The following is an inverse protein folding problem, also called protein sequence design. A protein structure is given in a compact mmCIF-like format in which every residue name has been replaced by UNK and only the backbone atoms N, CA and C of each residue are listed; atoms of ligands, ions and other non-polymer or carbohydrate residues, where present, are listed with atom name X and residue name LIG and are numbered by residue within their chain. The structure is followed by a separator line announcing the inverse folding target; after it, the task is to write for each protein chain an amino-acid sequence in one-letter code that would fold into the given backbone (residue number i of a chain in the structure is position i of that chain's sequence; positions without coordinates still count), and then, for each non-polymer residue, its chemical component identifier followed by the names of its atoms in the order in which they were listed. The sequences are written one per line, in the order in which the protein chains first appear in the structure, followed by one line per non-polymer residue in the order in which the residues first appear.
data_IF_485135952197
#
_entry.id   IF_485135952197
#
_cell.length_a   1.000
_cell.length_b   1.000
_cell.length_c   1.000
_cell.angle_alpha   90.00
_cell.angle_beta   90.00
_cell.angle_gamma   90.00
#
_symmetry.space_group_name_H-M   'P 1'
#
loop_
_entity.id
_entity.type
_entity.pdbx_description
1 polymer ?
#
# COMPACT_ATOMS: atom_id res chain seq x y z
N UNK A 1 -5.44 12.96 0.86
CA UNK A 1 -5.23 14.74 1.25
C UNK A 1 -5.23 15.19 -0.12
N UNK A 2 -6.17 15.65 -1.39
CA UNK A 2 -5.78 15.87 -2.99
C UNK A 2 -7.40 16.33 -3.33
N UNK A 3 -8.09 17.06 -2.20
CA UNK A 3 -9.31 17.91 -2.79
C UNK A 3 -8.84 19.69 -2.15
N UNK A 4 -7.61 20.01 -1.71
CA UNK A 4 -7.60 21.09 -1.21
C UNK A 4 -6.34 21.90 -2.30
N UNK A 5 -6.00 21.62 -2.99
CA UNK A 5 -5.07 22.27 -4.22
C UNK A 5 -5.84 22.65 -5.58
N UNK A 6 -7.14 22.59 -5.24
CA UNK A 6 -7.63 23.22 -6.93
C UNK A 6 -8.51 24.23 -6.63
N UNK A 7 -8.25 25.48 -5.14
CA UNK A 7 -8.99 26.52 -5.27
C UNK A 7 -7.52 27.55 -4.99
N UNK A 8 -6.53 27.22 -4.96
CA UNK A 8 -5.48 27.99 -4.83
C UNK A 8 -4.86 28.59 -6.11
N UNK A 9 -5.27 28.33 -7.10
CA UNK A 9 -4.42 28.65 -8.65
C UNK A 9 -5.09 30.13 -8.69
N UNK A 10 -3.94 31.42 -8.79
CA UNK A 10 -4.09 32.32 -9.08
C UNK A 10 -5.13 32.44 -10.56
N UNK A 11 -5.16 31.46 -11.31
CA UNK A 11 -5.89 31.93 -12.44
C UNK A 11 -7.56 31.51 -12.21
N UNK A 12 -7.84 30.82 -11.26
CA UNK A 12 -9.34 30.29 -10.70
C UNK A 12 -10.40 31.46 -10.07
N UNK A 13 -9.45 32.31 -9.31
CA UNK A 13 -9.92 33.71 -9.04
C UNK A 13 -10.65 34.43 -9.88
N UNK A 14 -9.72 34.53 -11.02
CA UNK A 14 -9.92 35.39 -12.12
C UNK A 14 -10.73 35.34 -12.79
N UNK A 15 -11.53 34.13 -13.01
CA UNK A 15 -12.46 33.19 -14.07
C UNK A 15 -13.85 34.32 -12.92
N UNK A 16 -13.51 33.45 -11.76
CA UNK A 16 -14.81 33.84 -10.27
C UNK A 16 -14.90 35.27 -10.39
N UNK A 17 -13.87 36.34 -10.54
CA UNK A 17 -13.74 37.88 -10.38
C UNK A 17 -14.55 38.20 -11.90
N UNK A 18 -14.52 37.57 -13.10
CA UNK A 18 -15.38 37.83 -14.25
C UNK A 18 -16.75 37.76 -14.15
N UNK A 19 -16.96 36.78 -14.20
CA UNK A 19 -18.32 36.12 -13.62
C UNK A 19 -19.37 37.28 -12.38
N UNK A 20 -18.33 37.84 -11.51
CA UNK A 20 -19.37 38.32 -10.55
C UNK A 20 -19.39 40.28 -11.46
N UNK A 21 -18.62 40.38 -12.15
CA UNK A 21 -18.61 41.77 -12.91
C UNK A 21 -19.95 41.44 -14.25
N UNK A 22 -20.61 40.58 -14.66
CA UNK A 22 -21.53 40.89 -15.80
C UNK A 22 -23.03 40.93 -15.30
N UNK A 23 -23.14 40.65 -13.78
CA UNK A 23 -24.21 40.38 -12.91
C UNK A 23 -24.35 41.66 -12.10
N UNK A 24 -24.95 42.43 -12.03
CA UNK A 24 -25.47 43.58 -11.27
C UNK A 24 -25.24 43.52 -9.90
N UNK A 25 -24.25 43.92 -9.59
CA UNK A 25 -23.62 43.68 -8.11
C UNK A 25 -24.33 43.13 -6.79
N UNK A 26 -25.30 43.13 -6.64
CA UNK A 26 -25.98 42.69 -5.59
C UNK A 26 -25.85 41.68 -5.82
N UNK A 27 -26.74 41.08 -6.69
CA UNK A 27 -27.32 39.24 -6.33
C UNK A 27 -25.61 38.66 -6.35
N UNK A 28 -24.74 38.50 -6.93
CA UNK A 28 -23.20 38.11 -7.02
C UNK A 28 -22.69 38.36 -5.27
N UNK A 29 -22.84 39.21 -4.40
CA UNK A 29 -22.29 39.42 -3.36
C UNK A 29 -23.48 38.69 -2.40
N UNK A 30 -24.41 38.59 -2.51
CA UNK A 30 -25.53 37.97 -1.38
C UNK A 30 -25.30 36.28 -1.62
N UNK A 31 -24.96 35.98 -2.68
CA UNK A 31 -24.56 34.28 -3.06
C UNK A 31 -23.23 34.10 -2.01
N UNK A 32 -22.36 34.99 -2.25
CA UNK A 32 -21.19 34.76 -1.78
C UNK A 32 -21.35 34.76 -0.26
N UNK A 33 -21.95 35.43 0.50
CA UNK A 33 -22.23 35.46 1.97
C UNK A 33 -23.29 34.50 2.34
N UNK A 34 -24.21 33.93 1.47
CA UNK A 34 -24.95 33.35 2.14
C UNK A 34 -23.99 31.52 1.90
N UNK A 35 -22.98 31.76 0.93
CA UNK A 35 -22.52 30.66 1.19
C UNK A 35 -21.27 30.32 2.35
N UNK A 36 -20.42 31.72 2.76
CA UNK A 36 -19.64 31.95 3.62
C UNK A 36 -20.69 31.57 5.32
N UNK A 37 -21.76 32.55 5.10
CA UNK A 37 -22.53 31.98 6.31
C UNK A 37 -22.44 30.41 6.56
N UNK A 38 -22.98 30.09 5.58
CA UNK A 38 -23.69 28.13 5.43
C UNK A 38 -22.28 27.57 5.90
N UNK A 39 -21.04 28.18 5.53
CA UNK A 39 -19.48 27.71 5.61
C UNK A 39 -19.49 27.57 7.28
N UNK A 40 -19.78 29.10 7.57
CA UNK A 40 -19.22 29.15 9.10
C UNK A 40 -20.41 28.37 9.96
N UNK A 41 -21.23 28.48 9.71
CA UNK A 41 -22.50 27.74 10.27
C UNK A 41 -21.91 25.79 10.06
N UNK A 42 -21.76 25.46 9.94
CA UNK A 42 -20.98 24.36 9.07
C UNK A 42 -19.99 23.72 9.93
N UNK A 43 -19.07 25.07 10.01
CA UNK A 43 -18.03 24.68 11.17
C UNK A 43 -18.50 25.03 12.58
N UNK A 44 -19.26 26.02 13.09
CA UNK A 44 -19.69 26.08 14.33
C UNK A 44 -20.62 25.05 14.52
N UNK A 45 -21.53 24.01 14.25
CA UNK A 45 -22.09 23.20 14.38
C UNK A 45 -21.02 22.07 14.51
N UNK A 46 -20.09 21.69 13.73
CA UNK A 46 -18.91 20.75 13.76
C UNK A 46 -18.00 20.98 15.15
N UNK A 47 -17.94 22.15 16.06
CA UNK A 47 -17.29 22.67 16.69
C UNK A 47 -17.96 22.73 18.02
N UNK A 48 -19.04 22.68 17.98
CA UNK A 48 -20.30 22.47 18.76
C UNK A 48 -20.63 21.22 19.21
N UNK A 49 -20.39 20.30 18.64
CA UNK A 49 -20.34 18.98 18.29
C UNK A 49 -19.39 18.50 19.06
N UNK A 50 -18.01 18.61 18.80
CA UNK A 50 -16.73 18.21 19.49
C UNK A 50 -17.08 19.20 20.88
N UNK A 51 -17.13 20.36 21.06
CA UNK A 51 -17.23 20.69 22.35
C UNK A 51 -18.29 19.76 23.56
N UNK A 52 -19.53 19.51 23.07
CA UNK A 52 -20.83 18.30 23.13
C UNK A 52 -19.61 17.15 23.95
N UNK A 53 -19.39 16.55 22.76
CA UNK A 53 -18.46 15.48 22.96
C UNK A 53 -16.89 15.35 24.41
N UNK A 54 -16.53 16.71 24.33
CA UNK A 54 -15.92 16.76 24.87
C UNK A 54 -16.18 17.10 26.40
N UNK A 55 -17.47 18.00 26.73
CA UNK A 55 -18.10 18.20 27.86
C UNK A 55 -18.52 16.45 28.34
N UNK A 56 -19.07 15.76 27.31
CA UNK A 56 -19.54 14.47 27.75
C UNK A 56 -18.57 13.50 28.26
N UNK A 57 -17.63 13.87 27.98
CA UNK A 57 -15.87 12.97 28.38
C UNK A 57 -15.65 13.49 29.47
N UNK A 58 -16.32 14.72 30.13
CA UNK A 58 -15.54 14.97 31.79
C UNK A 58 -15.52 14.06 32.45
N UNK A 59 -14.53 14.11 33.35
CA UNK A 59 -14.34 12.97 35.01
C UNK A 59 -15.69 13.82 35.53
N UNK A 60 -16.71 13.03 36.63
CA UNK A 60 -17.54 13.86 37.15
C UNK A 60 -19.01 14.24 37.19
N UNK A 61 -19.08 14.18 35.44
CA UNK A 61 -20.22 14.54 35.05
C UNK A 61 -21.39 13.40 35.41
N UNK A 62 -23.11 13.43 35.74
CA UNK A 62 -23.38 12.31 36.05
C UNK A 62 -23.56 11.61 34.54
N UNK A 63 -22.90 10.60 34.06
CA UNK A 63 -23.73 9.67 32.69
C UNK A 63 -24.82 9.84 32.90
N UNK A 64 -26.22 10.18 32.04
CA UNK A 64 -27.51 9.80 31.53
C UNK A 64 -27.12 8.20 32.23
N UNK A 65 -28.41 7.78 32.58
CA UNK A 65 -28.29 6.30 32.30
C UNK A 65 -28.55 5.52 31.75
N UNK A 66 -28.13 5.10 31.02
CA UNK A 66 -27.87 4.28 29.82
C UNK A 66 -29.24 3.24 29.79
N UNK A 67 -30.39 4.09 29.40
CA UNK A 67 -32.01 3.23 29.06
C UNK A 67 -32.14 2.28 27.96
N UNK A 68 -32.17 1.08 28.85
CA UNK A 68 -32.71 0.23 27.84
C UNK A 68 -33.66 0.54 26.72
N UNK A 69 -32.92 -0.03 25.57
CA UNK A 69 -33.73 0.01 23.80
C UNK A 69 -33.75 2.15 23.47
N UNK A 70 -32.76 2.31 23.81
CA UNK A 70 -32.67 3.68 23.64
C UNK A 70 -31.77 3.65 22.58
N UNK A 71 -31.32 4.67 21.68
CA UNK A 71 -30.44 4.61 20.57
C UNK A 71 -28.85 4.29 20.67
N UNK A 72 -28.30 5.13 22.10
CA UNK A 72 -27.43 4.48 22.32
C UNK A 72 -26.92 3.22 23.06
N UNK A 73 -28.06 2.68 23.76
CA UNK A 73 -28.12 1.29 24.08
C UNK A 73 -27.90 0.17 22.45
N UNK A 74 -28.53 0.82 21.33
CA UNK A 74 -28.66 -0.28 19.93
C UNK A 74 -27.29 0.29 19.25
N UNK A 75 -26.41 1.30 19.62
CA UNK A 75 -25.43 1.65 19.09
C UNK A 75 -24.11 0.62 19.32
N UNK A 76 -24.49 0.29 21.23
CA UNK A 76 -23.35 -0.54 21.63
C UNK A 76 -23.69 -1.96 21.62
N UNK A 77 -24.86 -2.35 21.57
CA UNK A 77 -25.13 -3.69 21.04
C UNK A 77 -24.75 -3.87 20.00
N UNK A 78 -24.90 -2.97 18.63
CA UNK A 78 -24.68 -2.99 17.19
C UNK A 78 -23.03 -3.17 17.12
N UNK A 79 -22.42 -2.61 18.02
CA UNK A 79 -20.73 -2.63 17.84
C UNK A 79 -20.61 -3.67 18.52
N UNK A 80 -20.66 -4.24 19.45
CA UNK A 80 -20.32 -5.14 20.09
C UNK A 80 -21.06 -6.71 19.49
N UNK A 81 -21.90 -6.42 18.91
CA UNK A 81 -22.97 -8.04 18.14
C UNK A 81 -22.14 -8.12 16.78
N UNK A 82 -21.68 -6.98 16.32
CA UNK A 82 -20.93 -6.66 14.89
C UNK A 82 -19.37 -6.86 15.02
N UNK A 83 -18.34 -6.60 15.64
CA UNK A 83 -17.12 -6.40 15.92
C UNK A 83 -16.33 -7.58 15.38
N UNK A 84 -17.36 -9.61 16.10
CA UNK A 84 -16.55 -10.42 15.98
C UNK A 84 -16.63 -11.19 14.48
N UNK A 85 -18.20 -10.61 13.90
CA UNK A 85 -18.67 -10.64 12.75
C UNK A 85 -17.44 -10.17 11.48
N UNK A 86 -17.04 -8.74 11.68
CA UNK A 86 -16.67 -8.00 10.48
C UNK A 86 -15.54 -8.49 11.16
N UNK A 87 -14.96 -8.84 11.92
CA UNK A 87 -13.32 -9.65 11.92
C UNK A 87 -13.49 -10.95 11.24
N UNK A 88 -14.61 -11.86 11.35
CA UNK A 88 -14.35 -13.06 10.56
C UNK A 88 -14.05 -13.04 8.70
N UNK A 89 -15.09 -11.61 8.38
CA UNK A 89 -15.16 -11.68 7.08
C UNK A 89 -13.65 -10.82 6.54
N UNK A 90 -13.47 -10.28 7.62
CA UNK A 90 -11.72 -9.42 7.04
C UNK A 90 -10.73 -11.00 7.10
N UNK A 91 -11.10 -11.88 8.20
CA UNK A 91 -9.78 -12.70 7.59
C UNK A 91 -10.23 -13.60 6.68
N UNK A 92 -11.84 -13.42 6.10
CA UNK A 92 -12.29 -13.95 4.59
C UNK A 92 -11.47 -12.93 3.43
N UNK A 93 -11.06 -11.77 3.95
CA UNK A 93 -11.12 -11.17 2.79
C UNK A 93 -9.50 -11.57 2.73
N UNK A 94 -8.71 -11.71 3.77
CA UNK A 94 -7.31 -11.93 3.25
C UNK A 94 -7.08 -13.25 3.22
N UNK A 95 -7.88 -14.16 3.07
CA UNK A 95 -7.56 -15.56 2.34
C UNK A 95 -8.15 -15.54 0.89
N UNK A 96 -8.91 -15.17 0.61
CA UNK A 96 -9.46 -15.29 -0.54
C UNK A 96 -8.48 -14.36 -1.52
N UNK A 97 -7.99 -12.89 -0.89
CA UNK A 97 -7.19 -12.02 -1.87
C UNK A 97 -5.74 -12.70 -1.87
N UNK A 98 -5.06 -13.79 -0.40
CA UNK A 98 -4.36 -14.70 -0.47
C UNK A 98 -3.93 -15.32 -1.61
N UNK A 99 -4.89 -16.31 -2.09
CA UNK A 99 -5.60 -17.22 -2.84
C UNK A 99 -5.62 -17.17 -4.47
N UNK A 100 -5.50 -15.97 -4.58
CA UNK A 100 -6.02 -14.45 -5.92
C UNK A 100 -4.17 -14.35 -5.75
N UNK A 101 -3.58 -14.23 -4.99
CA UNK A 101 -2.69 -13.58 -5.20
C UNK A 101 -2.28 -12.13 -4.88
N UNK A 102 -3.09 -11.78 -4.30
CA UNK A 102 -3.21 -10.05 -3.48
C UNK A 102 -2.88 -10.00 -2.06
N UNK A 103 -2.34 -8.68 -1.68
CA UNK A 103 -1.97 -8.88 -0.52
C UNK A 103 -2.36 -7.35 -0.07
N UNK A 104 -2.54 -6.90 1.23
CA UNK A 104 -3.07 -5.88 1.77
C UNK A 104 -1.70 -5.02 1.96
N UNK A 105 -2.05 -3.11 1.92
CA UNK A 105 -0.66 -2.48 2.08
C UNK A 105 -1.10 -1.31 2.61
N UNK A 106 -0.19 -0.63 3.48
CA UNK A 106 -0.49 0.50 3.52
C UNK A 106 -0.11 1.78 2.77
N UNK A 107 0.51 1.37 1.41
CA UNK A 107 0.84 2.73 0.32
C UNK A 107 -0.31 2.83 -0.22
N UNK A 108 -0.48 3.51 -0.44
CA UNK A 108 -1.38 4.23 -1.26
C UNK A 108 -0.88 4.27 -2.99
N UNK A 109 0.01 4.43 -3.19
CA UNK A 109 0.55 4.56 -4.50
C UNK A 109 0.46 3.23 -5.07
N UNK A 110 0.64 2.12 -4.41
CA UNK A 110 0.51 0.92 -4.94
C UNK A 110 -0.53 -0.07 -4.60
N UNK A 111 -1.93 0.39 -5.02
CA UNK A 111 -3.27 0.27 -4.87
C UNK A 111 -3.58 -0.36 -6.64
N UNK A 112 -3.57 -1.62 -6.62
CA UNK A 112 -4.81 -1.77 -7.27
C UNK A 112 -5.95 -1.10 -7.89
N UNK A 113 -6.07 -0.86 -8.95
CA UNK A 113 -7.26 0.07 -9.73
C UNK A 113 -8.16 -1.04 -9.61
N UNK A 114 -8.49 -1.82 -10.35
CA UNK A 114 -9.37 -2.60 -10.17
C UNK A 114 -9.04 -4.49 -10.75
N UNK A 115 -9.68 -5.08 -10.05
CA UNK A 115 -9.57 -6.72 -9.57
C UNK A 115 -10.72 -7.08 -10.85
N UNK A 116 -9.32 -8.51 -11.46
CA UNK A 116 -10.51 -8.86 -12.05
C UNK A 116 -11.81 -9.64 -11.93
N UNK A 117 -12.89 -9.76 -12.73
CA UNK A 117 -14.08 -10.36 -12.54
C UNK A 117 -13.70 -11.99 -11.72
N UNK A 118 -12.98 -12.60 -12.13
CA UNK A 118 -12.99 -14.06 -11.47
C UNK A 118 -12.64 -14.20 -10.30
N UNK A 119 -11.06 -13.30 -9.82
CA UNK A 119 -10.54 -13.09 -8.34
C UNK A 119 -11.26 -12.35 -8.00
N UNK A 120 -12.40 -10.89 -8.23
CA UNK A 120 -13.67 -11.29 -7.42
C UNK A 120 -14.64 -11.74 -6.90
N UNK A 121 -14.45 -12.39 -7.90
CA UNK A 121 -15.78 -13.50 -7.85
C UNK A 121 -15.32 -14.67 -6.52
N UNK A 122 -14.23 -15.23 -6.51
CA UNK A 122 -13.41 -15.93 -5.66
C UNK A 122 -13.11 -15.35 -4.14
N UNK A 123 -13.06 -14.35 -4.16
CA UNK A 123 -12.69 -13.06 -3.04
C UNK A 123 -14.13 -12.85 -2.59
N UNK A 124 -14.91 -12.39 -3.39
CA UNK A 124 -16.10 -12.35 -2.38
C UNK A 124 -16.92 -13.38 -2.12
N UNK A 125 -16.74 -14.83 -2.46
CA UNK A 125 -17.19 -16.01 -2.34
C UNK A 125 -16.80 -16.22 -0.54
N UNK A 126 -15.37 -16.22 -0.35
CA UNK A 126 -14.65 -16.41 0.60
C UNK A 126 -14.82 -15.10 2.23
N UNK A 127 -15.49 -14.18 1.66
CA UNK A 127 -16.23 -13.35 2.74
C UNK A 127 -17.65 -13.56 2.75
N UNK A 128 -18.32 -13.65 1.96
CA UNK A 128 -19.25 -14.07 1.89
C UNK A 128 -19.70 -16.12 3.23
N UNK A 129 -18.47 -16.83 2.49
CA UNK A 129 -19.17 -17.90 3.36
C UNK A 129 -18.33 -17.70 5.47
N UNK A 130 -17.17 -16.83 5.44
CA UNK A 130 -17.05 -16.39 6.77
C UNK A 130 -18.50 -15.70 7.22
N UNK A 131 -18.79 -15.06 6.46
CA UNK A 131 -20.06 -14.76 7.03
C UNK A 131 -20.94 -15.45 7.39
N UNK A 132 -21.29 -16.54 6.68
CA UNK A 132 -22.47 -17.35 7.00
C UNK A 132 -22.06 -18.09 8.00
N UNK A 133 -20.65 -18.91 8.21
CA UNK A 133 -20.16 -19.67 9.40
C UNK A 133 -20.58 -18.99 10.65
N UNK A 134 -19.77 -17.56 10.47
CA UNK A 134 -20.06 -16.71 11.57
C UNK A 134 -21.33 -16.77 12.11
N UNK A 135 -22.36 -16.74 11.36
CA UNK A 135 -24.15 -16.70 12.02
C UNK A 135 -24.72 -17.96 11.95
N UNK A 136 -23.96 -19.15 11.19
CA UNK A 136 -24.70 -20.54 11.34
C UNK A 136 -23.60 -21.70 12.09
N UNK A 137 -22.76 -21.43 12.46
CA UNK A 137 -21.89 -22.29 12.61
C UNK A 137 -22.30 -23.77 12.90
N UNK A 138 -23.63 -24.78 12.96
CA UNK A 138 -24.13 -25.61 12.65
C UNK A 138 -24.55 -26.11 11.15
N UNK A 139 -24.03 -25.03 9.88
CA UNK A 139 -24.40 -25.54 8.78
C UNK A 139 -23.39 -26.49 7.70
N UNK A 140 -24.04 -27.46 7.31
CA UNK A 140 -23.38 -27.86 6.56
C UNK A 140 -22.65 -27.81 5.59
N UNK A 141 -21.80 -28.10 4.74
CA UNK A 141 -20.33 -27.69 4.15
C UNK A 141 -21.41 -27.63 2.40
N UNK A 142 -22.29 -28.36 2.11
CA UNK A 142 -22.87 -28.85 0.84
C UNK A 142 -24.26 -27.40 1.01
N UNK A 143 -24.82 -27.21 1.96
CA UNK A 143 -25.56 -26.00 2.01
C UNK A 143 -25.07 -24.78 2.08
N UNK A 144 -24.31 -24.92 2.41
CA UNK A 144 -23.07 -23.31 2.64
C UNK A 144 -22.72 -23.39 1.27
N UNK A 145 -22.21 -24.03 -0.06
CA UNK A 145 -22.01 -24.11 -1.48
C UNK A 145 -23.65 -23.32 -1.78
N UNK A 146 -24.16 -24.53 -1.72
CA UNK A 146 -25.73 -23.74 -2.53
C UNK A 146 -25.93 -22.33 -2.30
N UNK A 147 -25.91 -21.92 -1.26
CA UNK A 147 -25.93 -20.54 -0.27
C UNK A 147 -25.06 -19.76 -1.37
N UNK A 148 -23.76 -20.13 -1.37
CA UNK A 148 -22.78 -19.37 -1.47
C UNK A 148 -23.17 -19.14 -3.06
N UNK A 149 -23.36 -19.98 -4.22
CA UNK A 149 -23.59 -19.66 -5.58
C UNK A 149 -24.85 -18.90 -5.87
N UNK A 150 -26.03 -18.81 -4.80
CA UNK A 150 -27.06 -18.02 -5.02
C UNK A 150 -26.59 -16.68 -4.75
N UNK A 151 -25.57 -16.25 -3.27
CA UNK A 151 -25.51 -14.96 -3.11
C UNK A 151 -24.60 -14.59 -3.97
N UNK A 152 -24.02 -15.24 -5.21
CA UNK A 152 -22.26 -14.90 -6.27
C UNK A 152 -23.57 -14.07 -7.21
N UNK A 153 -24.55 -15.15 -7.66
CA UNK A 153 -25.58 -15.10 -9.07
C UNK A 153 -26.34 -13.61 -8.95
N UNK A 154 -27.13 -13.35 -7.68
CA UNK A 154 -27.47 -11.98 -7.18
C UNK A 154 -26.79 -10.68 -6.67
N UNK A 155 -25.29 -10.68 -6.18
CA UNK A 155 -24.51 -9.72 -6.26
C UNK A 155 -24.70 -9.71 -4.81
N UNK A 156 -25.27 -10.05 -4.12
CA UNK A 156 -25.19 -10.09 -2.73
C UNK A 156 -24.15 -9.92 -2.43
N UNK A 157 -22.85 -11.15 -2.31
CA UNK A 157 -21.51 -11.53 -1.98
C UNK A 157 -20.55 -10.25 -2.55
N UNK A 158 -20.84 -10.00 -3.93
CA UNK A 158 -20.34 -8.87 -4.41
C UNK A 158 -20.20 -7.42 -3.76
N UNK A 159 -21.41 -7.23 -3.13
CA UNK A 159 -21.56 -6.07 -1.89
C UNK A 159 -21.23 -6.11 -1.05
N UNK A 160 -20.97 -7.26 -0.34
CA UNK A 160 -20.18 -7.50 0.99
C UNK A 160 -19.09 -7.55 0.90
N UNK A 161 -18.12 -7.76 -0.52
CA UNK A 161 -17.03 -7.10 -0.91
C UNK A 161 -16.61 -5.91 -0.90
N UNK A 162 -17.40 -5.32 -1.60
CA UNK A 162 -17.69 -3.71 -1.61
C UNK A 162 -17.47 -2.98 -0.53
N UNK A 163 -18.09 -3.16 0.05
CA UNK A 163 -18.32 -3.08 1.62
C UNK A 163 -17.07 -3.11 2.44
N UNK A 164 -16.53 -4.21 2.59
CA UNK A 164 -15.24 -4.44 3.53
C UNK A 164 -14.19 -3.82 2.56
N UNK A 165 -13.85 -3.98 1.44
CA UNK A 165 -12.90 -2.44 0.92
C UNK A 165 -12.72 -1.32 0.68
N UNK A 166 -14.11 -0.66 0.71
CA UNK A 166 -14.46 0.57 1.13
C UNK A 166 -14.06 0.77 2.52
N UNK A 167 -14.49 0.25 3.47
CA UNK A 167 -14.42 0.00 4.72
C UNK A 167 -12.82 -0.12 5.26
N UNK A 168 -11.57 -0.63 4.30
CA UNK A 168 -10.83 -0.98 4.86
C UNK A 168 -10.05 0.40 4.09
N UNK A 169 -10.44 0.40 2.78
CA UNK A 169 -9.51 1.77 1.95
C UNK A 169 -9.63 3.38 3.17
N UNK A 170 -10.76 2.99 4.09
CA UNK A 170 -11.34 3.94 4.96
C UNK A 170 -10.01 4.46 5.81
N UNK A 171 -9.85 3.22 6.38
CA UNK A 171 -8.78 2.50 7.24
C UNK A 171 -7.28 3.00 6.99
N UNK A 172 -7.18 3.47 5.52
CA UNK A 172 -5.95 3.15 5.08
C UNK A 172 -5.01 2.40 4.50
N UNK A 173 -5.76 1.30 4.73
CA UNK A 173 -5.21 -0.66 4.10
C UNK A 173 -5.93 -0.51 2.51
N UNK A 174 -4.99 -1.23 1.60
CA UNK A 174 -5.47 -1.16 0.42
C UNK A 174 -4.73 -2.12 -0.48
N UNK A 175 -5.46 -3.12 -1.61
CA UNK A 175 -5.12 -3.85 -1.88
C UNK A 175 -3.93 -4.08 -2.73
N UNK A 176 -2.96 -4.77 -2.93
CA UNK A 176 -1.54 -4.43 -3.72
C UNK A 176 -1.43 -6.05 -4.54
N UNK A 177 -1.25 -5.78 -5.79
CA UNK A 177 -0.80 -6.64 -6.88
C UNK A 177 0.75 -7.33 -5.82
N UNK A 178 0.45 -8.69 -6.03
CA UNK A 178 1.77 -9.58 -5.40
C UNK A 178 3.01 -8.69 -6.44
N UNK A 179 4.33 -8.44 -5.25
CA UNK A 179 5.44 -7.91 -5.51
C UNK A 179 5.80 -8.91 -6.33
N UNK A 180 6.40 -9.22 -8.05
CA UNK A 180 6.80 -10.06 -8.30
C UNK A 180 8.32 -10.06 -7.59
N UNK A 181 7.95 -11.54 -6.94
CA UNK A 181 9.57 -12.03 -5.74
C UNK A 181 10.44 -11.74 -7.37
N UNK A 182 11.75 -11.05 -7.48
CA UNK A 182 11.91 -10.61 -8.36
C UNK A 182 12.60 -12.19 -8.86
N UNK A 183 12.22 -12.82 -10.04
CA UNK A 183 12.41 -14.20 -10.43
C UNK A 183 13.28 -13.96 -11.99
N UNK A 184 14.52 -14.07 -11.90
CA UNK A 184 15.45 -13.27 -13.19
C UNK A 184 15.04 -14.35 -13.87
N UNK A 185 13.70 -13.94 -14.86
CA UNK A 185 13.37 -15.06 -15.89
C UNK A 185 13.49 -14.61 -17.18
N UNK A 186 14.34 -13.28 -17.06
CA UNK A 186 15.14 -12.92 -18.33
C UNK A 186 16.21 -13.10 -18.27
N UNK A 187 16.99 -14.50 -18.48
CA UNK A 187 18.50 -14.23 -18.82
C UNK A 187 18.58 -13.99 -20.45
N UNK A 188 19.56 -13.51 -20.59
CA UNK A 188 20.60 -13.09 -19.99
C UNK A 188 20.27 -11.82 -18.72
N UNK A 189 20.92 -11.76 -17.79
CA UNK A 189 20.88 -10.68 -16.84
C UNK A 189 21.64 -9.51 -17.33
N UNK A 190 21.38 -8.14 -17.35
CA UNK A 190 22.50 -7.42 -17.57
C UNK A 190 22.89 -6.68 -16.04
N UNK A 191 24.48 -6.83 -15.55
CA UNK A 191 24.58 -7.09 -14.67
C UNK A 191 25.63 -5.69 -14.25
N UNK A 192 25.80 -4.60 -13.51
CA UNK A 192 26.48 -3.39 -13.27
C UNK A 192 27.73 -3.62 -11.77
N UNK A 193 28.64 -3.86 -11.72
CA UNK A 193 29.21 -3.53 -10.33
C UNK A 193 30.34 -2.68 -10.28
N UNK A 194 29.78 -1.60 -9.32
CA UNK A 194 30.51 -0.15 -9.01
C UNK A 194 31.12 -0.67 -7.49
N UNK A 195 32.80 -0.42 -7.97
CA UNK A 195 33.60 -0.40 -7.06
C UNK A 195 33.88 0.79 -6.64
N UNK A 196 33.69 1.66 -5.32
CA UNK A 196 34.02 3.12 -5.01
C UNK A 196 35.40 2.77 -3.89
N UNK A 197 36.49 3.24 -4.41
CA UNK A 197 37.33 3.14 -3.57
C UNK A 197 37.65 4.89 -2.90
N UNK A 198 38.03 4.85 -1.76
CA UNK A 198 38.05 5.98 -0.86
C UNK A 198 39.80 6.19 -0.19
N UNK A 199 40.57 6.65 -0.72
CA UNK A 199 41.64 7.53 0.28
C UNK A 199 41.62 8.19 1.56
N UNK A 200 41.07 8.84 1.30
CA UNK A 200 40.33 9.94 2.47
C UNK A 200 39.12 9.47 2.94
N UNK A 201 38.18 10.47 3.90
CA UNK A 201 36.93 10.41 4.23
C UNK A 201 36.52 11.49 3.21
N UNK A 202 35.35 10.45 2.68
CA UNK A 202 34.45 10.95 1.45
C UNK A 202 32.80 11.43 1.58
N UNK A 203 32.41 12.28 1.11
CA UNK A 203 30.74 12.39 1.62
C UNK A 203 29.87 11.53 0.65
N UNK A 204 28.62 11.23 1.58
CA UNK A 204 27.79 10.35 1.12
C UNK A 204 27.40 10.79 -0.51
N UNK A 205 27.18 12.37 -0.05
CA UNK A 205 26.86 12.82 -1.45
C UNK A 205 27.67 12.47 -2.39
N UNK A 206 28.79 12.33 -2.60
CA UNK A 206 29.39 12.19 -3.81
C UNK A 206 30.00 11.01 -4.16
N UNK A 207 29.55 9.77 -3.49
CA UNK A 207 29.36 8.35 -3.53
C UNK A 207 27.89 8.16 -4.14
N UNK A 208 26.83 8.92 -3.82
CA UNK A 208 25.70 8.85 -4.68
C UNK A 208 25.76 9.44 -5.92
N UNK A 209 26.54 10.77 -6.28
CA UNK A 209 26.48 11.48 -7.37
C UNK A 209 27.24 10.18 -8.36
N UNK A 210 28.23 9.43 -8.16
CA UNK A 210 28.74 8.64 -8.87
C UNK A 210 28.27 7.37 -9.26
N UNK A 211 26.98 7.10 -8.71
CA UNK A 211 25.70 6.05 -8.51
C UNK A 211 24.56 6.41 -9.48
N UNK A 212 24.63 8.00 -9.84
CA UNK A 212 23.55 8.41 -10.15
C UNK A 212 24.01 8.63 -11.85
N UNK A 213 25.76 8.82 -11.85
CA UNK A 213 26.39 9.10 -13.28
C UNK A 213 26.07 7.77 -13.67
N UNK A 214 26.61 6.62 -13.49
CA UNK A 214 26.77 5.11 -13.60
C UNK A 214 25.22 4.94 -14.09
N UNK A 215 24.12 5.22 -13.19
CA UNK A 215 22.97 4.55 -13.87
C UNK A 215 22.75 5.59 -14.96
N UNK A 216 22.62 6.78 -15.08
CA UNK A 216 23.06 7.36 -16.36
C UNK A 216 23.11 6.83 -17.13
N UNK A 217 24.40 6.49 -17.24
CA UNK A 217 25.36 5.64 -18.58
C UNK A 217 25.17 4.43 -19.00
N UNK A 218 24.55 4.00 -17.59
CA UNK A 218 23.82 2.12 -18.11
C UNK A 218 22.36 2.07 -18.72
N UNK A 219 21.83 3.31 -18.76
CA UNK A 219 20.25 3.26 -19.11
C UNK A 219 20.65 3.83 -20.62
N UNK A 220 21.66 4.66 -21.02
CA UNK A 220 21.99 4.81 -22.02
C UNK A 220 22.56 3.70 -23.45
N UNK A 221 22.91 2.75 -22.42
CA UNK A 221 23.41 1.59 -23.20
C UNK A 221 22.93 0.75 -23.76
N UNK A 222 22.88 0.32 -25.35
CA UNK A 222 22.42 -0.84 -25.78
C UNK A 222 22.23 -1.89 -25.33
N UNK A 223 23.62 -2.13 -25.00
CA UNK A 223 23.81 -3.93 -24.88
C UNK A 223 25.31 -3.93 -23.94
N UNK A 224 25.55 -5.35 -23.31
CA UNK A 224 26.00 -5.43 -22.44
C UNK A 224 27.44 -6.52 -23.08
N UNK A 225 28.17 -6.47 -22.43
CA UNK A 225 29.55 -7.46 -23.42
C UNK A 225 29.34 -8.95 -22.22
N UNK A 226 29.51 -9.71 -23.29
CA UNK A 226 29.23 -11.28 -22.59
C UNK A 226 30.69 -11.18 -21.66
N UNK A 227 31.94 -10.32 -21.74
CA UNK A 227 33.24 -10.68 -20.84
C UNK A 227 33.18 -9.50 -20.14
N UNK A 228 33.43 -9.42 -18.55
CA UNK A 228 33.48 -8.20 -18.02
C UNK A 228 34.37 -7.28 -18.44
N UNK A 229 33.98 -5.91 -18.83
CA UNK A 229 34.84 -4.71 -19.84
C UNK A 229 34.89 -4.16 -17.84
N UNK A 230 35.88 -3.79 -17.94
CA UNK A 230 36.33 -2.58 -16.74
C UNK A 230 36.32 -1.21 -17.22
N UNK A 231 35.55 -0.30 -17.25
CA UNK A 231 35.92 0.99 -17.89
C UNK A 231 35.90 1.56 -16.47
N UNK A 232 37.71 2.00 -16.31
CA UNK A 232 37.63 2.85 -15.03
C UNK A 232 37.63 4.63 -15.97
N UNK A 233 36.59 4.99 -14.80
CA UNK A 233 35.95 6.53 -14.94
C UNK A 233 36.54 7.12 -14.25
N UNK A 234 36.91 8.41 -14.25
CA UNK A 234 37.73 9.81 -13.59
C UNK A 234 37.09 9.77 -12.35
N UNK A 235 38.10 10.58 -11.51
CA UNK A 235 38.57 11.11 -10.39
C UNK A 235 37.23 11.99 -9.95
N UNK A 236 36.84 11.80 -9.58
CA UNK A 236 35.36 12.70 -8.81
C UNK A 236 36.43 13.80 -7.96
N UNK A 237 37.29 13.37 -7.41
CA UNK A 237 37.88 14.31 -6.59
C UNK A 237 38.89 13.38 -5.94
N UNK A 238 40.50 14.36 -5.52
CA UNK A 238 41.86 13.55 -5.35
C UNK A 238 41.98 12.31 -4.70
N UNK A 239 41.13 11.87 -3.89
CA UNK A 239 40.46 10.37 -3.06
C UNK A 239 39.89 10.13 -3.20
N UNK A 240 39.29 10.02 -4.31
CA UNK A 240 37.62 8.99 -4.71
C UNK A 240 38.12 8.42 -6.00
N UNK A 241 38.22 7.31 -6.21
CA UNK A 241 38.25 6.61 -7.39
C UNK A 241 37.20 5.34 -7.56
N UNK A 242 36.45 5.45 -8.56
CA UNK A 242 35.44 4.32 -8.77
C UNK A 242 35.81 3.43 -10.01
N UNK A 243 35.52 2.25 -10.22
CA UNK A 243 36.03 1.32 -10.98
C UNK A 243 34.45 0.41 -11.59
N UNK A 244 34.21 0.30 -13.06
CA UNK A 244 32.22 -0.18 -13.00
C UNK A 244 33.26 -1.01 -13.89
N UNK A 245 32.32 -2.42 -13.11
CA UNK A 245 32.33 -3.37 -14.04
C UNK A 245 30.75 -4.28 -14.87
N UNK A 246 30.65 -4.17 -16.26
CA UNK A 246 29.62 -4.45 -17.08
C UNK A 246 29.72 -5.70 -17.53
N UNK A 247 28.58 -6.65 -17.15
CA UNK A 247 28.44 -8.11 -17.88
C UNK A 247 27.12 -8.55 -17.78
N UNK A 248 26.75 -9.22 -19.07
CA UNK A 248 25.70 -9.78 -19.01
C UNK A 248 26.12 -11.17 -18.48
N UNK A 249 25.28 -11.53 -17.50
CA UNK A 249 25.16 -13.40 -16.98
C UNK A 249 23.77 -13.98 -16.92
N UNK A 250 24.23 -15.39 -17.13
CA UNK A 250 23.68 -16.22 -17.77
C UNK A 250 22.70 -17.20 -16.29
N UNK A 251 23.33 -16.59 -15.50
CA UNK A 251 23.11 -16.71 -13.86
C UNK A 251 22.87 -15.64 -12.44
N UNK A 252 21.73 -16.23 -11.92
CA UNK A 252 21.32 -14.76 -11.37
C UNK A 252 22.56 -14.49 -10.50
N UNK A 253 23.13 -13.33 -10.36
CA UNK A 253 23.91 -12.48 -9.40
C UNK A 253 23.77 -12.97 -8.04
N UNK A 254 24.83 -13.65 -7.07
CA UNK A 254 24.64 -14.02 -5.71
C UNK A 254 25.02 -12.93 -4.96
N UNK A 255 22.96 -12.70 -4.62
CA UNK A 255 22.82 -11.33 -3.85
C UNK A 255 22.41 -11.04 -2.64
N UNK A 256 22.75 -12.96 -2.11
CA UNK A 256 23.22 -12.72 -0.91
C UNK A 256 24.34 -13.66 -0.54
N UNK A 257 24.92 -13.61 0.33
CA UNK A 257 25.82 -14.05 0.61
C UNK A 257 26.13 -15.59 0.76
N UNK A 258 25.89 -16.49 -0.01
CA UNK A 258 26.68 -18.15 0.66
C UNK A 258 26.88 -17.97 1.91
N UNK A 259 26.57 -18.42 2.90
CA UNK A 259 27.03 -18.64 4.53
C UNK A 259 28.76 -18.55 4.95
N UNK A 260 29.42 -17.45 4.94
CA UNK A 260 30.96 -17.45 4.39
C UNK A 260 31.58 -18.79 4.63
N UNK A 261 32.35 -19.73 3.34
CA UNK A 261 33.10 -20.46 3.49
C UNK A 261 33.34 -20.94 4.47
N UNK A 262 32.77 -21.67 5.73
CA UNK A 262 33.04 -22.93 6.52
C UNK A 262 33.64 -24.29 6.07
N UNK A 263 34.70 -23.84 5.87
CA UNK A 263 35.35 -25.14 4.90
C UNK A 263 35.60 -26.30 5.74
N UNK A 264 33.82 -27.07 6.36
CA UNK A 264 34.33 -28.27 6.89
C UNK A 264 35.03 -29.03 5.31
N UNK A 265 36.06 -29.52 5.60
CA UNK A 265 37.32 -29.60 5.07
C UNK A 265 36.63 -31.53 5.66
N UNK A 266 36.12 -32.28 5.43
CA UNK A 266 35.97 -33.65 6.01
C UNK A 266 37.08 -34.64 5.40
N UNK A 267 37.95 -34.62 5.60
CA UNK A 267 39.18 -35.07 5.60
C UNK A 267 38.61 -36.94 5.84
N UNK A 268 38.77 -37.35 4.81
CA UNK A 268 38.13 -38.73 4.25
C UNK A 268 39.56 -39.49 5.21
N UNK A 269 38.73 -40.43 5.85
CA UNK A 269 40.03 -41.07 6.65
C UNK A 269 41.26 -41.81 5.94
N UNK A 270 40.72 -42.27 4.55
CA UNK A 270 41.18 -42.89 3.46
C UNK A 270 42.88 -41.94 3.19
N UNK A 271 43.31 -40.33 3.65
CA UNK A 271 44.39 -39.93 3.03
C UNK A 271 45.26 -39.88 4.30
N UNK A 272 45.06 -40.91 4.90
CA UNK A 272 46.39 -40.80 6.26
C UNK A 272 46.49 -42.26 6.19
N UNK A 273 47.38 -42.59 5.55
CA UNK A 273 48.71 -44.02 5.46
C UNK A 273 49.28 -44.02 3.78
N UNK A 274 49.82 -42.51 3.48
CA UNK A 274 50.99 -43.52 2.63
C UNK A 274 51.98 -41.98 2.74
N UNK A 275 52.63 -41.89 3.83
CA UNK A 275 53.92 -40.97 3.35
C UNK A 275 54.54 -41.13 4.87
N UNK A 276 56.10 -42.13 4.78
CA UNK A 276 56.74 -42.16 6.16
C UNK A 276 56.53 -43.23 6.77
#
# INVERSE_FOLDING_TARGET
MALISCFTSPQGLQGMLTCLRDTEGMTGILVVVALLAGWIAVQYFADARCVRQAWESRPGLPVPLAQFGSARHADAVHAFANRELYQAMLRGLENGLTETGYKLTRDRSRRVVAIPLEHRLTISRWVFRARQWYMSPGMSEQRTKDIEDDAVNDGYAGMLLNVLIRGCAHEGWYITEPVPEFTPTSFPLKQVSINVRATQAVLTSDVVSIINDVAGKVRMQPSFPHHPTCTVADVVNSGLNYEVRQQEIDEPPGWFNSPADVSYRTISPKDILHSS
#
